data_IF_465299535667
#
_entry.id   IF_465299535667
#
_cell.length_a   1.000
_cell.length_b   1.000
_cell.length_c   1.000
_cell.angle_alpha   90.00
_cell.angle_beta   90.00
_cell.angle_gamma   90.00
#
_symmetry.space_group_name_H-M   'P 1'
#
loop_
_entity.id
_entity.type
_entity.pdbx_description
1 polymer ?
#
# COMPACT_ATOMS: atom_id res chain seq x y z
N UNK A 1 -17.19 19.63 2.62
CA UNK A 1 -16.34 20.83 3.47
C UNK A 1 -15.57 19.20 3.09
N UNK A 2 -14.59 19.69 2.60
CA UNK A 2 -13.19 19.44 1.70
C UNK A 2 -12.39 19.45 2.74
N UNK A 3 -12.53 18.57 4.39
CA UNK A 3 -11.60 18.92 5.47
C UNK A 3 -10.05 18.67 5.26
N UNK A 4 -9.86 17.86 4.53
CA UNK A 4 -8.19 17.09 4.31
C UNK A 4 -7.70 17.59 3.04
N UNK A 5 -7.93 18.04 2.06
CA UNK A 5 -7.36 18.23 0.77
C UNK A 5 -6.75 17.52 0.26
N UNK A 6 -7.12 16.16 0.86
CA UNK A 6 -6.55 15.16 0.41
C UNK A 6 -6.74 14.39 -0.92
N UNK A 7 -5.58 13.65 -1.81
CA UNK A 7 -6.06 13.36 -3.03
C UNK A 7 -7.09 12.06 -2.77
N UNK A 8 -7.42 11.16 -3.49
CA UNK A 8 -8.42 10.21 -2.98
C UNK A 8 -7.78 9.36 -4.27
N UNK A 9 -6.59 9.54 -5.10
CA UNK A 9 -6.29 8.49 -5.95
C UNK A 9 -5.42 7.45 -5.19
N UNK A 10 -6.12 6.14 -5.66
CA UNK A 10 -4.85 4.78 -5.05
C UNK A 10 -4.50 4.28 -6.68
N UNK A 11 -3.32 3.57 -6.09
CA UNK A 11 -2.36 2.83 -6.95
C UNK A 11 -1.27 3.77 -7.39
N UNK A 12 -0.96 4.65 -6.41
CA UNK A 12 0.07 6.00 -6.77
C UNK A 12 1.48 5.31 -6.18
N UNK A 13 2.47 6.41 -6.91
CA UNK A 13 3.83 5.75 -6.11
C UNK A 13 4.35 7.05 -5.99
N UNK A 14 5.39 7.10 -4.64
CA UNK A 14 5.69 8.49 -4.03
C UNK A 14 7.34 8.00 -3.86
N UNK A 15 8.25 8.91 -4.69
CA UNK A 15 9.31 8.59 -4.63
C UNK A 15 10.21 10.03 -3.62
N UNK A 16 10.57 10.05 -2.76
CA UNK A 16 11.08 11.29 -2.01
C UNK A 16 13.09 10.98 -1.62
N UNK A 17 13.33 12.14 -3.01
CA UNK A 17 14.74 11.87 -2.68
C UNK A 17 15.70 13.15 -1.71
N UNK A 18 15.02 13.11 -0.01
CA UNK A 18 15.89 14.54 0.91
C UNK A 18 17.04 15.08 0.21
N UNK A 19 17.45 14.47 0.05
CA UNK A 19 18.94 14.96 -0.56
C UNK A 19 18.92 15.85 -2.05
N UNK A 20 18.39 15.80 -2.55
CA UNK A 20 18.24 16.50 -3.52
C UNK A 20 16.89 17.91 -3.53
N UNK A 21 16.10 17.62 -2.81
CA UNK A 21 14.87 17.99 -2.38
C UNK A 21 14.03 17.68 -3.71
N UNK A 22 14.14 16.24 -4.17
CA UNK A 22 12.72 16.52 -5.32
C UNK A 22 12.04 15.27 -5.11
N UNK A 23 10.53 15.54 -5.52
CA UNK A 23 9.53 14.47 -4.75
C UNK A 23 8.99 14.06 -6.57
N UNK A 24 8.81 12.94 -7.02
CA UNK A 24 8.34 12.22 -7.87
C UNK A 24 7.31 11.64 -7.55
N UNK A 25 5.98 11.99 -8.69
CA UNK A 25 4.71 10.90 -8.32
C UNK A 25 4.45 10.70 -9.56
N UNK A 26 3.96 9.51 -9.79
CA UNK A 26 2.76 8.84 -11.03
C UNK A 26 1.77 9.68 -11.31
N UNK A 27 1.82 11.07 -11.39
CA UNK A 27 0.45 11.82 -11.82
C UNK A 27 0.20 12.32 -12.93
N UNK A 28 1.26 11.40 -13.95
CA UNK A 28 1.15 11.89 -15.42
C UNK A 28 0.04 11.03 -16.33
N UNK A 29 -0.43 11.79 -17.17
CA UNK A 29 -1.26 10.99 -17.99
C UNK A 29 -0.42 9.59 -19.03
N UNK A 30 -1.30 9.08 -18.79
CA UNK A 30 -0.82 7.56 -19.75
C UNK A 30 -2.07 7.33 -20.81
N UNK A 31 -1.57 6.16 -21.81
CA UNK A 31 -2.50 6.00 -22.67
C UNK A 31 -1.79 4.67 -22.00
N UNK A 32 -2.88 3.39 -21.79
CA UNK A 32 -2.49 1.96 -21.36
C UNK A 32 -2.45 0.83 -21.84
N UNK A 33 -1.58 0.34 -21.63
CA UNK A 33 -1.81 -0.97 -22.66
C UNK A 33 -3.23 -2.18 -21.89
N UNK A 34 -4.01 -2.56 -22.65
CA UNK A 34 -4.93 -3.37 -22.46
C UNK A 34 -4.76 -4.92 -22.85
N UNK A 35 -4.22 -6.24 -22.28
CA UNK A 35 -4.54 -7.30 -22.45
C UNK A 35 -5.05 -7.93 -22.09
N UNK A 36 -5.59 -9.45 -22.49
CA UNK A 36 -6.40 -10.21 -22.00
C UNK A 36 -6.16 -11.49 -21.73
N UNK A 37 -5.98 -12.46 -20.74
CA UNK A 37 -5.90 -14.13 -21.03
C UNK A 37 -6.73 -14.66 -20.33
N UNK A 38 -6.83 -16.18 -19.93
CA UNK A 38 -8.40 -16.54 -19.93
C UNK A 38 -8.53 -16.23 -18.45
N UNK A 39 -7.89 -15.76 -17.45
CA UNK A 39 -8.04 -15.61 -15.56
C UNK A 39 -8.11 -14.15 -15.33
N UNK A 40 -7.21 -13.09 -16.37
CA UNK A 40 -6.64 -11.77 -16.17
C UNK A 40 -7.53 -11.05 -16.94
N UNK A 41 -7.76 -10.08 -17.03
CA UNK A 41 -7.50 -8.38 -17.30
C UNK A 41 -6.54 -7.20 -17.06
N UNK A 42 -5.75 -7.62 -17.36
CA UNK A 42 -4.82 -6.54 -17.57
C UNK A 42 -4.55 -5.52 -18.03
N UNK A 43 -4.10 -4.29 -17.24
CA UNK A 43 -3.91 -2.60 -17.41
C UNK A 43 -2.54 -2.40 -16.86
N UNK A 44 -2.03 -2.15 -18.00
CA UNK A 44 -0.86 -1.89 -17.86
C UNK A 44 0.29 -0.28 -18.18
N UNK A 45 0.73 0.46 -17.29
CA UNK A 45 1.08 1.47 -17.24
C UNK A 45 2.74 1.45 -17.84
N UNK A 46 3.94 2.36 -18.65
CA UNK A 46 4.73 2.62 -18.77
C UNK A 46 5.12 4.04 -18.79
N UNK A 47 5.67 4.80 -17.49
CA UNK A 47 5.70 6.10 -17.47
C UNK A 47 7.22 6.64 -17.05
N UNK A 48 7.83 7.66 -17.20
CA UNK A 48 9.00 7.76 -16.56
C UNK A 48 8.88 8.76 -15.32
N UNK A 49 9.75 7.93 -14.23
CA UNK A 49 9.60 8.52 -13.40
C UNK A 49 11.53 8.45 -12.76
N UNK A 50 11.83 9.94 -12.48
CA UNK A 50 13.32 10.18 -12.09
C UNK A 50 14.19 10.22 -13.40
N UNK A 51 15.23 9.02 -13.27
CA UNK A 51 16.06 8.60 -14.25
C UNK A 51 15.67 7.23 -14.74
N UNK A 52 14.55 6.23 -14.52
CA UNK A 52 13.95 5.51 -14.79
C UNK A 52 12.60 5.43 -15.64
N UNK A 53 11.89 4.06 -15.70
CA UNK A 53 11.07 4.33 -16.04
C UNK A 53 10.43 3.08 -14.76
N UNK A 54 9.18 3.74 -15.01
CA UNK A 54 7.68 2.97 -13.78
C UNK A 54 7.20 1.97 -14.32
N UNK A 55 7.00 0.62 -13.96
CA UNK A 55 6.12 0.10 -14.74
C UNK A 55 5.05 -0.32 -14.07
N UNK A 56 3.39 -0.02 -14.52
CA UNK A 56 2.86 -0.45 -13.30
C UNK A 56 1.95 -1.10 -14.05
N UNK A 57 1.25 -2.50 -13.20
CA UNK A 57 0.26 -3.19 -13.65
C UNK A 57 -0.98 -3.02 -12.62
N UNK A 58 -2.39 -3.22 -12.94
CA UNK A 58 -3.74 -3.47 -12.49
C UNK A 58 -4.18 -4.48 -12.82
N UNK A 59 -4.16 -5.70 -12.96
CA UNK A 59 -4.67 -7.04 -13.20
C UNK A 59 -6.13 -6.92 -12.62
N UNK A 60 -7.38 -7.30 -13.23
CA UNK A 60 -8.46 -7.72 -12.50
C UNK A 60 -8.37 -9.37 -12.90
N UNK A 61 -9.08 -10.34 -11.93
CA UNK A 61 -8.95 -11.84 -12.27
C UNK A 61 -10.64 -11.43 -13.08
N UNK A 62 -10.69 -12.55 -13.86
CA UNK A 62 -11.87 -12.47 -14.81
C UNK A 62 -13.00 -13.62 -13.88
N UNK A 63 -12.66 -14.22 -13.36
CA UNK A 63 -13.67 -15.49 -12.03
C UNK A 63 -13.30 -15.24 -10.99
N UNK A 64 -12.31 -14.21 -10.42
CA UNK A 64 -12.68 -14.13 -8.87
C UNK A 64 -12.67 -13.35 -8.61
N UNK A 65 -13.31 -12.78 -7.13
CA UNK A 65 -13.16 -10.83 -6.74
C UNK A 65 -11.60 -10.98 -6.05
N UNK A 66 -10.96 -10.78 -7.50
CA UNK A 66 -9.10 -10.67 -7.05
C UNK A 66 -9.13 -9.40 -8.04
N UNK A 67 -8.07 -8.34 -7.22
CA UNK A 67 -7.45 -7.04 -8.17
C UNK A 67 -5.70 -7.23 -8.02
N UNK A 68 -5.05 -7.65 -8.50
CA UNK A 68 -3.43 -7.45 -8.34
C UNK A 68 -3.24 -5.93 -8.72
N UNK A 69 -2.28 -5.51 -8.37
CA UNK A 69 -1.41 -4.36 -8.39
C UNK A 69 0.22 -4.31 -8.51
N UNK A 70 0.46 -4.06 -9.17
CA UNK A 70 2.21 -4.38 -9.24
C UNK A 70 3.13 -3.16 -10.20
N UNK A 71 4.13 -3.20 -9.67
CA UNK A 71 5.28 -2.24 -9.88
C UNK A 71 6.44 -2.25 -9.82
N UNK A 72 7.08 -2.12 -10.89
CA UNK A 72 8.74 -2.50 -11.26
C UNK A 72 9.37 -1.01 -12.05
N UNK A 73 10.48 -0.53 -11.45
CA UNK A 73 11.37 -0.01 -11.91
C UNK A 73 12.51 -0.18 -12.55
N UNK A 74 12.51 0.52 -14.00
CA UNK A 74 13.79 -0.24 -14.59
C UNK A 74 14.32 1.16 -15.18
N UNK A 75 15.92 1.22 -14.51
CA UNK A 75 16.66 0.70 -13.81
C UNK A 75 15.78 0.37 -12.05
N UNK A 76 16.28 -0.76 -11.68
CA UNK A 76 15.22 -0.92 -10.26
C UNK A 76 16.51 -0.34 -9.14
N UNK A 77 17.23 0.85 -9.83
CA UNK A 77 17.81 1.40 -8.79
C UNK A 77 17.32 1.40 -7.49
N UNK A 78 17.42 1.42 -6.50
CA UNK A 78 17.20 2.19 -4.84
C UNK A 78 17.65 3.68 -4.72
N UNK A 79 16.93 4.93 -4.87
CA UNK A 79 17.00 6.20 -4.17
C UNK A 79 17.65 5.92 -3.40
N UNK A 80 18.65 6.76 -2.59
CA UNK A 80 18.79 6.89 -1.27
C UNK A 80 17.45 8.24 -0.55
N UNK A 81 16.22 7.40 -0.18
CA UNK A 81 15.02 8.01 0.02
C UNK A 81 14.15 7.42 0.01
N UNK A 82 12.90 7.81 0.21
CA UNK A 82 11.16 7.13 0.53
C UNK A 82 10.89 6.61 -0.91
N UNK A 83 10.39 5.27 -0.70
CA UNK A 83 9.78 4.73 -1.71
C UNK A 83 8.20 4.49 -1.57
N UNK A 84 7.31 4.86 -1.47
CA UNK A 84 5.64 4.03 -1.23
C UNK A 84 5.34 4.12 -2.29
N UNK A 85 4.78 2.93 -2.23
CA UNK A 85 3.67 2.10 -3.49
C UNK A 85 2.23 1.89 -3.23
N UNK A 86 1.41 1.13 -3.80
CA UNK A 86 0.30 0.68 -3.61
C UNK A 86 -0.96 1.41 -2.98
N UNK A 87 -0.77 3.21 -2.69
CA UNK A 87 -1.60 3.62 -1.77
C UNK A 87 -3.07 2.81 -1.90
N UNK A 88 -3.77 2.37 -1.09
CA UNK A 88 -5.24 1.70 -1.10
C UNK A 88 -5.89 2.86 0.28
N UNK A 89 -6.94 3.68 -0.57
CA UNK A 89 -8.05 4.46 0.31
C UNK A 89 -9.14 3.79 0.64
N UNK A 90 -9.51 3.38 1.46
CA UNK A 90 -10.75 2.54 2.03
C UNK A 90 -12.14 3.37 2.47
N UNK A 91 -12.89 3.44 1.73
CA UNK A 91 -13.68 4.53 1.66
C UNK A 91 -14.96 4.41 2.68
N UNK A 92 -14.92 5.51 3.75
CA UNK A 92 -16.20 5.57 4.73
C UNK A 92 -17.30 5.38 4.42
N UNK A 93 -17.73 5.38 2.94
CA UNK A 93 -19.16 5.13 2.54
C UNK A 93 -19.48 3.78 2.37
N UNK A 94 -18.13 2.82 1.96
CA UNK A 94 -17.75 1.56 2.46
C UNK A 94 -17.73 0.70 3.32
N UNK A 95 -17.34 1.38 4.17
CA UNK A 95 -17.02 0.31 5.69
C UNK A 95 -17.15 1.13 6.84
N UNK A 96 -17.90 0.70 7.84
CA UNK A 96 -18.09 1.49 8.75
C UNK A 96 -17.18 1.22 9.88
N UNK A 97 -17.27 2.81 10.94
CA UNK A 97 -16.44 2.11 12.08
C UNK A 97 -17.48 1.68 13.22
N UNK A 98 -16.99 0.63 14.31
CA UNK A 98 -15.36 0.26 14.05
C UNK A 98 -14.53 -0.53 13.39
N UNK A 99 -13.30 -0.18 12.70
CA UNK A 99 -12.23 -0.54 11.81
C UNK A 99 -11.49 -1.69 13.10
N UNK A 100 -10.90 -3.16 12.19
CA UNK A 100 -10.24 -3.77 13.20
C UNK A 100 -9.17 -4.05 12.01
N UNK A 101 -7.71 -4.30 12.13
CA UNK A 101 -6.17 -4.33 11.66
C UNK A 101 -6.24 -5.96 11.73
N UNK A 102 -5.64 -6.90 11.17
CA UNK A 102 -5.13 -8.29 11.54
C UNK A 102 -4.19 -8.29 10.55
N UNK A 103 -3.04 -8.44 10.92
CA UNK A 103 -2.07 -9.08 10.78
C UNK A 103 -0.98 -10.03 11.82
N UNK A 104 -0.02 -11.05 11.17
CA UNK A 104 1.38 -11.27 12.02
C UNK A 104 2.55 -10.52 11.81
N UNK A 105 2.67 -10.20 12.86
CA UNK A 105 4.12 -9.29 13.47
C UNK A 105 5.24 -10.37 13.97
N UNK A 106 5.14 -11.51 13.19
CA UNK A 106 6.40 -12.83 13.47
C UNK A 106 5.68 -13.60 14.59
N UNK A 107 4.72 -13.59 15.44
CA UNK A 107 3.75 -14.68 16.38
C UNK A 107 3.30 -15.58 15.40
N UNK A 108 2.79 -17.01 16.27
CA UNK A 108 2.50 -18.06 15.37
C UNK A 108 0.91 -17.76 15.04
N UNK A 109 0.31 -16.38 15.72
CA UNK A 109 -1.23 -16.47 15.83
C UNK A 109 -1.49 -15.15 14.52
N UNK A 110 -1.99 -14.45 14.21
CA UNK A 110 -2.29 -13.11 13.64
C UNK A 110 -2.76 -12.24 14.57
N UNK A 111 -2.27 -10.73 15.67
CA UNK A 111 -2.74 -10.24 15.83
C UNK A 111 -3.96 -9.27 15.13
N UNK A 112 -5.00 -8.78 16.04
CA UNK A 112 -6.03 -8.34 15.62
C UNK A 112 -6.10 -6.72 16.26
N UNK A 113 -6.00 -5.64 16.04
CA UNK A 113 -5.87 -4.54 16.59
C UNK A 113 -7.15 -3.42 16.05
N UNK A 114 -7.93 -3.14 17.32
CA UNK A 114 -8.80 -1.53 17.00
C UNK A 114 -8.41 -0.44 16.49
N UNK A 115 -8.76 0.23 15.23
CA UNK A 115 -8.20 1.72 15.29
C UNK A 115 -9.25 3.04 15.57
N UNK A 116 -8.40 2.50 16.96
CA UNK A 116 -9.66 3.23 18.01
C UNK A 116 -8.77 4.77 18.13
N UNK A 117 -7.53 5.33 17.19
CA UNK A 117 -6.70 6.44 17.28
C UNK A 117 -6.07 6.57 16.27
N UNK A 118 -5.89 8.37 16.38
CA UNK A 118 -5.10 8.62 14.52
C UNK A 118 -3.85 7.75 14.41
N UNK A 119 -3.66 6.90 13.21
CA UNK A 119 -2.57 6.19 12.98
C UNK A 119 -1.66 7.11 11.99
N UNK A 120 -0.46 7.53 11.51
CA UNK A 120 0.03 7.70 10.76
C UNK A 120 1.37 7.15 10.55
N UNK A 121 1.61 5.92 9.97
CA UNK A 121 3.28 5.69 10.36
C UNK A 121 3.96 5.97 9.32
N UNK A 122 3.67 6.89 8.03
CA UNK A 122 4.00 7.91 7.64
C UNK A 122 4.49 8.66 7.45
N UNK A 123 4.56 9.49 9.03
CA UNK A 123 4.82 10.89 9.43
C UNK A 123 6.61 10.48 9.29
N UNK A 124 7.24 11.37 9.39
CA UNK A 124 8.64 11.19 9.51
C UNK A 124 9.28 12.00 10.96
N UNK A 125 9.94 11.22 11.57
CA UNK A 125 10.03 11.14 12.80
C UNK A 125 11.26 12.42 12.92
N UNK A 126 12.04 12.52 11.84
CA UNK A 126 13.28 13.40 11.63
C UNK A 126 13.25 13.54 10.19
N UNK A 127 14.53 15.00 10.27
CA UNK A 127 14.62 15.18 8.30
C UNK A 127 15.72 13.79 7.95
N UNK A 128 16.14 12.80 8.51
CA UNK A 128 16.89 11.68 8.38
C UNK A 128 16.40 10.22 8.35
N UNK A 129 15.04 10.40 9.21
CA UNK A 129 14.23 9.03 9.43
C UNK A 129 12.41 9.51 8.95
N UNK A 130 12.52 9.34 8.16
CA UNK A 130 11.11 8.89 6.95
C UNK A 130 10.44 8.63 7.63
N UNK A 131 9.95 7.43 8.54
CA UNK A 131 9.18 6.90 9.21
C UNK A 131 8.75 6.16 10.98
N UNK A 132 8.13 6.73 11.29
CA UNK A 132 8.31 6.43 12.96
C UNK A 132 7.87 5.18 13.32
N UNK A 133 7.12 4.03 12.18
CA UNK A 133 6.95 2.78 12.40
C UNK A 133 6.43 2.36 11.17
N UNK A 134 5.77 0.82 10.99
CA UNK A 134 5.28 0.13 10.55
C UNK A 134 4.63 -1.28 10.69
N UNK A 135 3.73 -1.88 10.09
CA UNK A 135 3.29 -2.96 10.53
C UNK A 135 4.55 -4.36 10.25
N UNK A 136 4.63 -5.31 10.94
CA UNK A 136 5.53 -6.61 10.31
C UNK A 136 5.03 -7.11 9.38
N UNK A 137 3.20 -7.87 9.15
CA UNK A 137 2.87 -8.43 8.77
C UNK A 137 3.73 -9.53 7.44
N UNK A 138 4.42 -10.06 8.98
CA UNK A 138 5.40 -11.40 7.93
C UNK A 138 5.51 -12.15 7.22
N UNK A 139 4.29 -12.68 7.12
CA UNK A 139 3.38 -13.88 6.42
C UNK A 139 2.93 -12.95 5.00
N UNK A 140 2.86 -11.52 5.00
CA UNK A 140 2.88 -10.77 3.25
C UNK A 140 0.99 -11.26 3.39
N UNK A 141 0.13 -11.08 4.32
CA UNK A 141 -0.95 -10.83 4.68
C UNK A 141 -1.54 -9.87 5.71
N UNK A 142 -2.67 -8.98 5.38
CA UNK A 142 -2.70 -7.97 6.21
C UNK A 142 -4.61 -7.65 6.01
N UNK A 143 -5.71 -7.72 7.03
CA UNK A 143 -6.84 -7.83 6.56
C UNK A 143 -6.98 -6.17 7.58
N UNK A 144 -8.12 -5.46 6.71
CA UNK A 144 -8.90 -4.35 7.31
C UNK A 144 -10.34 -4.46 7.25
N UNK A 145 -11.26 -4.59 7.89
CA UNK A 145 -12.48 -5.39 8.16
C UNK A 145 -13.46 -4.33 9.76
N UNK A 146 -14.48 -4.06 8.98
CA UNK A 146 -15.33 -3.32 9.90
C UNK A 146 -16.54 -4.46 10.64
N UNK A 147 -17.01 -4.23 11.60
CA UNK A 147 -17.78 -5.19 12.47
C UNK A 147 -19.24 -6.33 11.92
N UNK A 148 -19.34 -5.46 10.81
CA UNK A 148 -20.49 -6.15 9.50
C UNK A 148 -19.90 -6.86 8.80
N UNK A 149 -18.68 -6.87 8.52
CA UNK A 149 -17.48 -7.96 8.37
C UNK A 149 -17.43 -7.52 6.14
N UNK A 150 -17.75 -6.35 6.07
CA UNK A 150 -16.74 -5.82 5.19
C UNK A 150 -15.66 -5.67 5.22
N UNK A 151 -14.50 -5.65 4.15
CA UNK A 151 -13.49 -5.52 4.67
C UNK A 151 -12.44 -5.78 3.19
N UNK A 152 -11.51 -5.56 3.30
CA UNK A 152 -10.17 -5.77 2.04
C UNK A 152 -8.96 -6.67 2.53
N UNK A 153 -8.65 -7.77 2.47
CA UNK A 153 -7.73 -9.17 2.17
C UNK A 153 -6.09 -8.41 1.42
N UNK A 154 -5.21 -7.99 2.23
CA UNK A 154 -4.18 -7.44 1.31
C UNK A 154 -3.14 -8.82 1.58
N UNK A 155 -2.63 -9.24 0.30
CA UNK A 155 -1.81 -10.31 0.00
C UNK A 155 0.13 -10.13 -0.75
N UNK A 156 0.73 -10.40 -0.38
CA UNK A 156 1.75 -10.15 -1.09
C UNK A 156 2.98 -11.11 -0.72
N UNK A 157 4.45 -11.51 -1.65
CA UNK A 157 4.88 -12.44 -1.31
C UNK A 157 6.64 -11.64 -0.46
N UNK A 158 6.20 -11.83 0.42
CA UNK A 158 7.54 -10.80 1.68
C UNK A 158 9.07 -11.72 0.65
N UNK A 159 9.22 -13.08 0.61
CA UNK A 159 10.34 -13.77 0.28
C UNK A 159 10.67 -13.35 -1.37
N UNK A 160 10.05 -12.60 -2.15
CA UNK A 160 9.77 -12.25 -3.17
C UNK A 160 10.19 -10.44 -3.19
N UNK A 161 9.72 -9.90 -2.51
CA UNK A 161 9.87 -8.43 -1.75
C UNK A 161 9.32 -8.06 -0.22
N UNK A 162 10.10 -7.63 0.41
CA UNK A 162 10.04 -7.42 2.06
C UNK A 162 9.35 -5.50 1.82
N UNK A 163 8.46 -5.81 1.71
CA UNK A 163 7.27 -4.74 1.69
C UNK A 163 6.81 -4.56 3.38
N UNK A 164 7.42 -3.02 3.65
CA UNK A 164 6.78 -2.69 5.05
C UNK A 164 5.19 -2.20 4.93
N UNK A 165 4.40 -2.73 5.23
CA UNK A 165 2.71 -1.91 5.29
C UNK A 165 2.89 -0.69 6.09
N UNK A 166 2.49 0.46 5.63
CA UNK A 166 2.08 1.59 6.28
C UNK A 166 0.67 2.04 6.29
N UNK A 167 -0.03 2.38 7.70
CA UNK A 167 -1.13 2.34 7.64
C UNK A 167 -1.31 4.19 7.96
N UNK A 168 -2.14 4.71 7.34
CA UNK A 168 -3.10 6.33 7.63
C UNK A 168 -4.43 6.13 8.49
N UNK A 169 -4.83 6.53 9.16
CA UNK A 169 -6.49 6.11 9.77
C UNK A 169 -6.54 7.33 10.51
N UNK A 170 -7.47 8.41 10.37
CA UNK A 170 -8.09 9.66 10.95
C UNK A 170 -9.57 9.35 11.09
N UNK A 171 -10.15 9.72 12.18
CA UNK A 171 -11.84 9.65 11.94
C UNK A 171 -12.08 11.36 12.13
N UNK A 172 -13.33 11.96 11.60
CA UNK A 172 -13.45 12.68 11.51
C UNK A 172 -14.95 13.11 11.24
N UNK A 173 -15.92 13.63 12.16
CA UNK A 173 -17.27 13.41 12.38
C UNK A 173 -18.17 12.03 12.09
N UNK A 174 -17.62 11.18 12.62
CA UNK A 174 -17.87 9.64 12.42
C UNK A 174 -17.44 8.97 10.85
N UNK A 175 -17.09 9.62 10.32
CA UNK A 175 -16.25 9.38 8.72
C UNK A 175 -15.22 8.92 9.08
N UNK A 176 -14.36 8.04 8.50
CA UNK A 176 -12.74 7.90 8.84
C UNK A 176 -12.50 7.98 7.06
N UNK A 177 -11.18 8.45 7.07
CA UNK A 177 -10.53 8.32 6.01
C UNK A 177 -8.98 7.46 6.35
N UNK A 178 -8.86 6.27 5.87
CA UNK A 178 -7.82 5.10 6.08
C UNK A 178 -7.58 4.67 4.89
N UNK A 179 -5.81 4.22 5.15
CA UNK A 179 -4.91 3.89 3.62
C UNK A 179 -3.88 3.32 4.39
N UNK A 180 -3.75 2.38 3.08
CA UNK A 180 -2.80 1.79 3.34
C UNK A 180 -2.04 1.73 2.22
N UNK A 181 -0.33 1.83 2.15
CA UNK A 181 0.58 2.15 1.52
C UNK A 181 1.82 0.64 1.71
N UNK A 182 2.49 0.82 0.90
CA UNK A 182 4.06 -0.05 0.88
C UNK A 182 4.89 0.61 1.17
N UNK A 183 5.73 0.73 1.65
CA UNK A 183 6.96 1.15 2.19
C UNK A 183 8.15 -0.42 1.08
N UNK A 184 8.49 0.51 -0.08
CA UNK A 184 10.22 -0.50 -0.89
C UNK A 184 11.29 -0.27 -0.35
N UNK A 185 11.34 1.22 0.06
CA UNK A 185 12.76 1.98 0.90
C UNK A 185 11.96 3.30 1.82
N UNK A 186 12.15 3.09 2.98
CA UNK A 186 12.80 4.56 4.15
C UNK A 186 13.93 5.05 4.00
N UNK A 187 14.03 6.45 4.39
CA UNK A 187 15.44 6.78 4.92
C UNK A 187 15.49 6.60 5.99
N UNK A 188 16.71 6.20 6.85
CA UNK A 188 17.12 6.12 8.16
C UNK A 188 19.01 6.55 8.19
N UNK A 189 19.14 6.58 9.37
CA UNK A 189 21.10 6.79 9.45
C UNK A 189 22.12 5.62 9.23
N UNK A 190 21.01 4.27 8.95
CA UNK A 190 21.88 3.08 7.87
C UNK A 190 21.80 3.20 6.65
N UNK A 191 21.09 3.90 6.31
CA UNK A 191 20.87 3.54 4.73
C UNK A 191 22.16 3.91 3.83
N UNK A 192 21.87 2.89 2.89
CA UNK A 192 23.28 2.80 1.42
C UNK A 192 23.09 3.57 -0.09
N UNK A 193 23.44 3.23 -0.68
CA UNK A 193 23.67 4.20 -1.72
C UNK A 193 24.22 2.38 -2.33
N UNK A 194 23.56 2.36 -3.75
CA UNK A 194 23.90 1.20 -4.50
C UNK A 194 22.52 -0.22 -3.86
N UNK A 195 21.99 0.24 -3.33
CA UNK A 195 20.79 -0.94 -3.50
C UNK A 195 19.60 -1.10 -4.53
N UNK A 196 19.10 -2.34 -4.93
CA UNK A 196 18.00 -2.04 -5.94
C UNK A 196 16.67 -2.29 -5.38
N UNK A 197 15.77 -1.76 -5.92
CA UNK A 197 13.96 -1.63 -5.59
C UNK A 197 13.75 -3.37 -6.26
N UNK A 198 13.71 -4.57 -5.11
CA UNK A 198 13.24 -5.73 -6.09
C UNK A 198 11.64 -5.12 -6.49
N UNK A 199 10.85 -5.89 -7.66
CA UNK A 199 9.10 -5.87 -8.35
C UNK A 199 8.90 -5.91 -7.00
N UNK A 200 7.68 -5.15 -7.03
CA UNK A 200 6.46 -5.56 -5.61
C UNK A 200 4.98 -5.27 -6.55
N UNK A 201 4.38 -6.20 -6.00
CA UNK A 201 3.13 -6.88 -6.39
C UNK A 201 2.02 -7.22 -5.27
N UNK A 202 0.67 -6.94 -5.24
CA UNK A 202 0.20 -7.49 -4.27
C UNK A 202 -1.42 -7.77 -4.62
N UNK A 203 -2.12 -8.59 -4.14
CA UNK A 203 -3.51 -9.27 -4.17
C UNK A 203 -4.17 -8.36 -3.35
N UNK A 204 -5.72 -7.76 -4.08
CA UNK A 204 -6.56 -7.17 -3.42
C UNK A 204 -7.52 -7.89 -3.60
N UNK A 205 -8.18 -8.46 -2.12
CA UNK A 205 -9.39 -9.36 -2.14
C UNK A 205 -10.35 -9.01 -1.46
N UNK A 206 -11.25 -9.42 -1.58
CA UNK A 206 -12.68 -8.76 -0.22
C UNK A 206 -12.53 -9.48 0.66
N UNK A 207 -12.70 -9.11 2.08
CA UNK A 207 -12.67 -9.84 3.07
C UNK A 207 -14.77 -10.39 3.40
N UNK A 208 -14.61 -11.13 3.48
CA UNK A 208 -16.14 -11.93 4.23
C UNK A 208 -15.80 -12.60 5.42
N UNK A 209 -16.21 -12.48 6.38
CA UNK A 209 -16.35 -12.73 7.40
C UNK A 209 -17.13 -14.25 7.75
N UNK A 210 -16.61 -15.12 7.50
CA UNK A 210 -17.35 -16.75 7.64
C UNK A 210 -17.87 -16.62 9.01
N UNK A 211 -18.79 -17.76 9.10
CA UNK A 211 -19.72 -17.76 10.04
C UNK A 211 -19.39 -18.44 11.37
N UNK A 212 -17.85 -19.14 11.19
CA UNK A 212 -17.23 -19.21 12.40
C UNK A 212 -16.73 -18.50 13.21
N UNK A 213 -16.54 -17.40 12.59
CA UNK A 213 -15.65 -16.38 13.97
C UNK A 213 -16.40 -14.97 14.50
N UNK A 214 -17.39 -15.79 14.97
CA UNK A 214 -18.35 -15.24 15.93
C UNK A 214 -18.59 -15.95 17.07
N UNK A 215 -17.31 -16.07 17.57
CA UNK A 215 -16.77 -17.41 19.30
C UNK A 215 -16.50 -16.05 20.60
#
# INVERSE_FOLDING_TARGET
TIGMGADFYSNGVLVEIPGDHRRLTDLERVQPLLAEDPDWLHIRARLPLGKGILHKEIAVHLHESRVRLAYHLDPPERPMGIVRVGNVTLFSDSMSLPLYLQCHNGGAEPEAFLLEAPINHGLAASSLVSSRSGLGATEGTLTIHDDNGCGATFRWRPDRCAALPMLTHEEHHGKHFTRLSFSLSELDDTSRSGGCLLPFSFDLLPYSMTRHDRG
#
